data_IF_901976875565
#
_entry.id   IF_901976875565
#
_cell.length_a   1.000
_cell.length_b   1.000
_cell.length_c   1.000
_cell.angle_alpha   90.00
_cell.angle_beta   90.00
_cell.angle_gamma   90.00
#
_symmetry.space_group_name_H-M   'P 1'
#
loop_
_entity.id
_entity.type
_entity.pdbx_description
1 polymer ?
#
# COMPACT_ATOMS: atom_id res chain seq x y z
N UNK A 1 6.97 71.71 -8.60
CA UNK A 1 7.48 70.41 -7.61
C UNK A 1 6.48 69.60 -7.08
N UNK A 2 6.00 68.82 -7.86
CA UNK A 2 5.04 68.04 -7.85
C UNK A 2 4.88 66.75 -8.33
N UNK A 3 6.21 66.65 -9.70
CA UNK A 3 6.18 65.38 -10.71
C UNK A 3 7.43 64.02 -10.20
N UNK A 4 7.88 64.32 -9.53
CA UNK A 4 9.51 63.49 -8.46
C UNK A 4 8.60 62.81 -7.55
N UNK A 5 7.60 63.61 -6.55
CA UNK A 5 6.79 62.27 -5.21
C UNK A 5 6.13 61.70 -5.99
N UNK A 6 5.62 61.75 -7.33
CA UNK A 6 4.30 60.66 -7.81
C UNK A 6 4.91 59.06 -8.45
N UNK A 7 6.70 59.67 -8.94
CA UNK A 7 7.49 58.49 -9.69
C UNK A 7 7.82 57.41 -8.49
N UNK A 8 8.06 57.96 -7.34
CA UNK A 8 8.87 57.47 -6.07
C UNK A 8 7.47 56.22 -5.60
N UNK A 9 6.47 57.09 -5.17
CA UNK A 9 5.32 56.31 -4.69
C UNK A 9 4.74 54.88 -5.75
N UNK A 10 4.69 55.52 -6.95
CA UNK A 10 4.74 54.04 -8.26
C UNK A 10 5.92 52.80 -8.17
N UNK A 11 7.17 53.15 -7.71
CA UNK A 11 8.05 52.68 -7.38
C UNK A 11 7.88 52.09 -6.37
N UNK A 12 7.58 52.15 -5.02
CA UNK A 12 7.52 51.40 -4.08
C UNK A 12 6.15 50.69 -3.81
N UNK A 13 5.57 50.99 -4.72
CA UNK A 13 3.96 49.89 -4.57
C UNK A 13 4.16 48.95 -5.58
N UNK A 14 5.03 48.82 -6.49
CA UNK A 14 5.49 47.80 -7.62
C UNK A 14 6.60 46.40 -6.23
N UNK A 15 7.13 47.24 -5.64
CA UNK A 15 8.22 46.61 -5.41
C UNK A 15 7.31 45.82 -4.30
N UNK A 16 6.14 46.37 -3.53
CA UNK A 16 5.49 45.47 -2.41
C UNK A 16 4.79 44.51 -2.86
N UNK A 17 4.22 44.72 -4.18
CA UNK A 17 3.01 43.46 -4.86
C UNK A 17 3.92 42.53 -5.40
N UNK A 18 5.28 42.82 -5.68
CA UNK A 18 6.76 41.06 -6.07
C UNK A 18 6.71 40.02 -4.96
N UNK A 19 6.30 41.08 -3.42
CA UNK A 19 6.80 40.42 -2.52
C UNK A 19 5.50 39.56 -1.94
N UNK A 20 4.58 39.58 -2.15
CA UNK A 20 2.97 38.76 -1.67
C UNK A 20 3.38 37.65 -2.70
N UNK A 21 3.75 37.35 -3.73
CA UNK A 21 3.41 36.22 -4.35
C UNK A 21 4.74 34.97 -4.36
N UNK A 22 5.50 35.12 -3.05
CA UNK A 22 6.44 34.30 -3.00
C UNK A 22 5.63 33.34 -1.70
N UNK A 23 4.72 33.69 -1.36
CA UNK A 23 3.91 32.28 -0.21
C UNK A 23 3.50 31.28 -0.30
N UNK A 24 3.36 30.31 -1.40
CA UNK A 24 2.96 29.15 -1.66
C UNK A 24 3.22 28.02 -2.67
N UNK A 25 4.75 27.67 -2.36
CA UNK A 25 5.52 27.14 -2.92
C UNK A 25 6.70 26.29 -1.71
N UNK A 26 6.30 26.04 -0.77
CA UNK A 26 6.73 25.26 0.45
C UNK A 26 5.90 24.04 0.09
N UNK A 27 6.02 23.32 -0.35
CA UNK A 27 5.40 21.82 -1.18
C UNK A 27 6.92 21.61 0.09
N UNK A 28 6.36 20.77 1.04
CA UNK A 28 6.99 20.05 1.50
C UNK A 28 7.94 19.03 0.07
N UNK A 29 9.91 19.07 0.24
CA UNK A 29 10.35 18.74 -0.30
C UNK A 29 10.57 17.23 0.29
N UNK A 30 9.82 16.08 0.32
CA UNK A 30 10.21 14.93 0.84
C UNK A 30 11.45 14.73 -0.71
N UNK A 31 12.47 14.22 0.18
CA UNK A 31 13.49 14.01 -1.22
C UNK A 31 12.97 12.41 -1.85
N UNK A 32 12.66 12.56 -2.71
CA UNK A 32 11.83 11.70 -3.44
C UNK A 32 13.01 10.44 -3.72
N UNK A 33 12.52 9.21 -2.92
CA UNK A 33 12.96 7.82 -3.00
C UNK A 33 13.14 7.70 -4.44
N UNK A 34 14.10 7.88 -5.46
CA UNK A 34 14.47 7.78 -6.66
C UNK A 34 13.95 6.40 -7.16
N UNK A 35 13.49 5.09 -6.15
CA UNK A 35 13.10 3.61 -6.93
C UNK A 35 11.54 4.06 -6.94
N UNK A 36 11.08 5.14 -5.50
CA UNK A 36 9.60 5.18 -5.30
C UNK A 36 9.12 3.58 -4.43
N UNK A 37 10.13 3.41 -3.83
CA UNK A 37 9.41 2.38 -2.90
C UNK A 37 7.97 2.25 -2.11
N UNK A 38 7.95 3.12 -1.58
CA UNK A 38 6.48 3.29 -0.92
C UNK A 38 5.37 2.41 -1.76
N UNK A 39 5.55 3.78 -3.07
CA UNK A 39 4.51 3.72 -4.05
C UNK A 39 3.95 1.67 -4.71
N UNK A 40 5.79 1.41 -5.21
CA UNK A 40 5.87 0.21 -5.64
C UNK A 40 5.27 -1.07 -4.62
N UNK A 41 5.69 -0.83 -3.41
CA UNK A 41 4.98 -1.49 -2.28
C UNK A 41 3.41 -1.79 -1.73
N UNK A 42 3.18 -0.17 -2.39
CA UNK A 42 1.47 0.18 -1.98
C UNK A 42 0.91 -0.79 -3.29
N UNK A 43 1.06 -0.30 -4.54
CA UNK A 43 0.69 -1.03 -5.40
C UNK A 43 0.96 -2.62 -5.89
N UNK A 44 1.78 -3.11 -5.15
CA UNK A 44 2.08 -4.59 -4.76
C UNK A 44 1.38 -5.41 -3.86
N UNK A 45 1.42 -4.71 -3.37
CA UNK A 45 0.33 -5.15 -1.99
C UNK A 45 -1.13 -4.83 -2.05
N UNK A 46 -1.56 -4.04 -2.64
CA UNK A 46 -3.03 -3.85 -3.18
C UNK A 46 -3.22 -4.66 -4.08
N UNK A 47 -2.52 -5.25 -5.19
CA UNK A 47 -3.22 -6.07 -6.01
C UNK A 47 -2.85 -7.33 -6.12
N UNK A 48 -1.68 -7.61 -4.73
CA UNK A 48 -1.81 -9.30 -4.33
C UNK A 48 -3.13 -9.77 -3.03
N UNK A 49 -4.03 -7.90 -2.59
CA UNK A 49 -4.49 -8.80 -1.44
C UNK A 49 -5.95 -8.49 -2.75
N UNK A 50 -5.95 -7.72 -3.68
CA UNK A 50 -7.36 -7.69 -4.17
C UNK A 50 -7.77 -9.55 -5.16
N UNK A 51 -6.52 -9.80 -5.33
CA UNK A 51 -6.26 -10.82 -6.35
C UNK A 51 -6.12 -12.34 -5.47
N UNK A 52 -5.85 -11.89 -3.43
CA UNK A 52 -6.34 -13.10 -3.06
C UNK A 52 -8.19 -13.31 -2.44
N UNK A 53 -8.54 -12.02 -2.32
CA UNK A 53 -9.87 -11.75 -2.50
C UNK A 53 -10.82 -12.27 -3.45
N UNK A 54 -10.00 -11.93 -4.66
CA UNK A 54 -11.38 -12.43 -5.96
C UNK A 54 -11.06 -14.26 -6.29
N UNK A 55 -10.25 -15.12 -4.99
CA UNK A 55 -9.75 -16.34 -5.20
C UNK A 55 -8.74 -16.35 -6.34
N UNK A 56 -7.81 -15.06 -7.03
CA UNK A 56 -7.06 -15.50 -7.93
C UNK A 56 -5.83 -16.18 -8.02
N UNK A 57 -5.77 -17.05 -7.00
CA UNK A 57 -4.87 -17.66 -5.96
C UNK A 57 -3.33 -17.95 -7.65
N UNK A 58 -3.67 -18.04 -8.37
CA UNK A 58 -2.57 -18.41 -9.33
C UNK A 58 -1.90 -17.39 -9.58
N UNK A 59 -2.38 -16.06 -10.01
CA UNK A 59 -1.99 -14.81 -9.80
C UNK A 59 -1.12 -14.46 -8.86
N UNK A 60 -2.12 -14.32 -7.57
CA UNK A 60 -1.86 -14.27 -6.45
C UNK A 60 -0.34 -14.46 -5.95
N UNK A 61 0.40 -15.99 -6.10
CA UNK A 61 1.48 -16.79 -6.20
C UNK A 61 2.53 -16.04 -6.81
N UNK A 62 2.34 -15.55 -8.13
CA UNK A 62 3.49 -14.70 -8.63
C UNK A 62 3.94 -13.23 -7.30
N UNK A 63 3.31 -13.05 -6.68
CA UNK A 63 3.95 -12.29 -5.53
C UNK A 63 4.50 -12.90 -4.41
N UNK A 64 4.45 -14.01 -4.18
CA UNK A 64 4.84 -14.91 -3.40
C UNK A 64 6.35 -15.20 -3.24
N UNK A 65 7.07 -15.09 -2.11
CA UNK A 65 8.60 -15.23 -2.18
C UNK A 65 9.21 -16.84 -2.41
N UNK A 66 9.55 -16.80 -3.34
CA UNK A 66 10.12 -18.34 -4.23
C UNK A 66 9.67 -19.68 -3.38
N UNK A 67 10.84 -19.93 -2.04
CA UNK A 67 9.90 -20.64 -1.06
C UNK A 67 9.05 -21.00 -0.44
N UNK A 68 8.08 -20.21 -0.80
CA UNK A 68 6.75 -20.11 -0.09
C UNK A 68 6.22 -20.42 -0.89
N UNK A 69 6.11 -20.47 -2.27
CA UNK A 69 5.12 -20.44 -3.19
C UNK A 69 4.12 -21.71 -2.99
N UNK A 70 5.17 -22.79 -2.86
CA UNK A 70 3.98 -24.39 -3.32
C UNK A 70 3.21 -24.06 -1.61
N UNK A 71 3.89 -23.88 -0.30
CA UNK A 71 3.01 -23.96 0.86
C UNK A 71 1.77 -23.00 0.49
N UNK A 72 1.67 -21.58 -0.55
CA UNK A 72 0.96 -20.98 -0.35
C UNK A 72 0.42 -21.44 -1.03
N UNK A 73 0.12 -21.90 -2.12
CA UNK A 73 -0.53 -22.79 -3.04
C UNK A 73 -1.42 -23.78 -2.52
N UNK A 74 -0.46 -24.88 -1.65
CA UNK A 74 -1.70 -25.78 -1.42
C UNK A 74 -2.55 -25.42 -0.14
N UNK A 75 -2.14 -24.29 0.91
CA UNK A 75 -3.06 -23.39 1.96
C UNK A 75 -4.23 -22.99 0.84
N UNK A 76 -4.00 -22.47 -0.01
CA UNK A 76 -5.18 -21.72 -0.94
C UNK A 76 -5.83 -23.11 -1.77
N UNK A 77 -5.58 -23.88 -1.84
CA UNK A 77 -6.34 -24.79 -2.48
C UNK A 77 -7.60 -25.26 -2.02
N UNK A 78 -7.04 -25.24 0.00
CA UNK A 78 -7.86 -25.59 0.98
C UNK A 78 -8.96 -24.75 0.92
N UNK A 79 -8.79 -23.15 0.32
CA UNK A 79 -10.30 -22.45 0.25
C UNK A 79 -10.98 -22.17 -1.01
N UNK A 80 -11.26 -23.19 -1.69
CA UNK A 80 -11.59 -23.24 -3.06
C UNK A 80 -13.02 -23.24 -3.01
N UNK A 81 -13.86 -23.15 -1.66
CA UNK A 81 -15.06 -23.31 -1.28
C UNK A 81 -15.78 -22.11 -0.30
N UNK A 82 -14.14 -21.26 -0.26
CA UNK A 82 -14.69 -19.72 0.82
C UNK A 82 -15.05 -18.67 0.26
N UNK A 83 -15.95 -18.05 0.13
CA UNK A 83 -16.52 -16.69 -0.71
C UNK A 83 -16.21 -15.68 0.16
N UNK A 84 -15.08 -15.11 0.19
CA UNK A 84 -14.97 -13.60 0.45
C UNK A 84 -15.85 -12.76 -0.26
N UNK A 85 -16.21 -12.25 1.12
CA UNK A 85 -17.12 -10.65 1.33
C UNK A 85 -16.59 -9.16 0.81
N UNK A 86 -15.27 -9.49 2.03
CA UNK A 86 -14.37 -7.95 1.78
C UNK A 86 -12.86 -8.08 2.52
N UNK A 87 -12.61 -7.29 2.95
CA UNK A 87 -11.29 -7.28 3.23
C UNK A 87 -11.19 -5.86 3.44
N UNK A 88 -10.49 -5.48 5.00
CA UNK A 88 -9.84 -4.34 5.50
C UNK A 88 -8.00 -4.56 5.42
N UNK A 89 -7.42 -3.91 5.13
CA UNK A 89 -6.12 -3.13 5.34
C UNK A 89 -5.66 -2.45 6.08
N UNK A 90 -4.44 -2.71 6.93
CA UNK A 90 -3.84 -1.41 7.58
C UNK A 90 -2.63 -1.12 6.95
N UNK A 91 -2.35 0.57 6.87
CA UNK A 91 -1.20 1.23 6.30
C UNK A 91 -0.04 0.33 6.25
N UNK A 92 0.50 0.28 4.90
CA UNK A 92 1.90 0.19 4.95
C UNK A 92 2.87 0.68 5.27
N UNK A 93 3.71 0.35 5.93
CA UNK A 93 4.71 1.19 6.35
C UNK A 93 6.63 0.62 6.19
N UNK A 94 6.99 1.47 5.42
CA UNK A 94 8.59 0.62 4.91
C UNK A 94 9.13 0.93 6.27
N UNK A 95 10.32 -0.30 7.03
CA UNK A 95 11.19 -0.48 7.72
C UNK A 95 12.20 1.02 7.23
N UNK A 96 13.24 1.28 8.31
CA UNK A 96 14.14 2.51 8.04
C UNK A 96 14.60 2.53 6.75
N UNK A 97 15.31 1.17 5.92
CA UNK A 97 15.99 0.78 5.12
C UNK A 97 15.18 0.67 3.61
N UNK A 98 13.94 0.97 3.86
CA UNK A 98 13.01 0.71 2.82
C UNK A 98 13.13 -0.34 2.25
N UNK A 99 13.23 -1.44 2.77
CA UNK A 99 13.67 -3.18 2.57
C UNK A 99 12.80 -4.67 2.61
N UNK A 100 11.73 -3.76 3.94
CA UNK A 100 11.13 -4.88 4.43
C UNK A 100 9.30 -3.65 4.46
N UNK A 101 8.41 -4.31 4.99
CA UNK A 101 7.44 -3.72 5.76
C UNK A 101 6.14 -5.11 6.00
N UNK A 102 5.39 -5.03 6.91
CA UNK A 102 4.50 -6.11 7.78
C UNK A 102 3.75 -5.80 7.33
N UNK A 103 2.28 -5.74 7.12
CA UNK A 103 0.88 -5.39 6.61
C UNK A 103 0.16 -6.26 7.10
N UNK A 104 -0.99 -6.41 7.91
CA UNK A 104 -2.18 -6.93 8.50
C UNK A 104 -3.42 -6.50 7.61
N UNK A 105 -4.01 -8.04 6.96
CA UNK A 105 -5.30 -7.41 6.79
C UNK A 105 -6.33 -8.38 6.85
N UNK A 106 -7.45 -7.98 7.32
CA UNK A 106 -8.20 -9.01 7.62
C UNK A 106 -9.40 -9.02 6.51
N UNK A 107 -9.91 -10.31 5.93
CA UNK A 107 -10.84 -10.64 5.56
C UNK A 107 -12.28 -11.11 6.04
N UNK A 108 -12.96 -11.01 5.86
CA UNK A 108 -14.38 -11.23 5.79
C UNK A 108 -14.91 -12.21 4.97
N UNK A 109 -15.29 -13.04 5.29
CA UNK A 109 -15.39 -14.34 4.36
C UNK A 109 -16.86 -15.34 5.20
N UNK A 110 -17.09 -16.07 4.34
CA UNK A 110 -17.84 -17.51 4.33
C UNK A 110 -18.09 -18.57 3.78
N UNK A 111 -18.55 -20.00 4.03
CA UNK A 111 -18.12 -20.82 3.23
C UNK A 111 -20.12 -21.55 3.57
N UNK A 112 -20.54 -22.33 2.43
CA UNK A 112 -21.74 -22.99 2.02
C UNK A 112 -22.34 -24.03 3.95
N UNK A 113 -21.02 -24.01 4.23
CA UNK A 113 -21.24 -25.30 5.19
C UNK A 113 -21.22 -24.05 6.61
N UNK A 114 -20.91 -22.56 6.68
CA UNK A 114 -20.73 -21.96 7.63
C UNK A 114 -21.25 -20.34 7.05
N UNK A 115 -22.73 -20.46 7.05
CA UNK A 115 -23.08 -19.56 5.84
C UNK A 115 -23.78 -17.79 7.05
N UNK A 116 -22.66 -17.80 7.92
CA UNK A 116 -22.42 -16.64 8.23
C UNK A 116 -20.59 -16.34 8.26
N UNK A 117 -20.54 -14.58 7.97
CA UNK A 117 -19.37 -14.19 7.93
C UNK A 117 -18.60 -14.20 9.20
N UNK A 118 -17.37 -14.92 9.23
CA UNK A 118 -16.21 -14.64 9.31
C UNK A 118 -15.18 -14.45 9.45
N UNK A 119 -14.25 -13.19 10.46
CA UNK A 119 -13.07 -12.95 9.95
C UNK A 119 -12.39 -13.46 10.12
N UNK A 120 -10.78 -13.01 9.15
CA UNK A 120 -9.83 -13.92 9.03
C UNK A 120 -8.52 -13.17 8.57
N UNK A 121 -7.41 -13.13 9.79
CA UNK A 121 -6.59 -12.03 9.38
C UNK A 121 -5.10 -12.57 8.65
N UNK A 122 -4.69 -11.89 7.74
CA UNK A 122 -3.42 -12.33 7.26
C UNK A 122 -2.44 -11.57 7.76
N UNK A 123 -1.41 -11.89 7.59
CA UNK A 123 -0.02 -11.26 8.11
C UNK A 123 0.88 -11.72 7.12
N UNK A 124 1.02 -10.39 5.77
CA UNK A 124 2.11 -10.31 5.20
C UNK A 124 3.22 -9.31 5.48
N UNK A 125 3.98 -10.66 5.40
CA UNK A 125 5.84 -9.89 5.15
C UNK A 125 6.11 -9.53 3.93
N UNK A 126 6.09 -7.99 3.76
CA UNK A 126 6.85 -7.76 2.51
C UNK A 126 7.99 -7.83 2.50
N UNK A 127 9.19 -7.89 1.32
CA UNK A 127 10.60 -8.09 0.87
C UNK A 127 11.07 -7.67 -0.31
N UNK A 128 11.79 -7.08 -0.34
CA UNK A 128 12.74 -6.99 -1.69
C UNK A 128 14.26 -7.13 -2.06
N UNK A 129 14.90 -8.02 -2.50
CA UNK A 129 16.06 -7.59 -2.62
C UNK A 129 16.53 -7.04 -4.06
N UNK A 130 17.83 -6.22 -3.67
CA UNK A 130 18.68 -5.27 -4.10
C UNK A 130 18.15 -4.32 -4.97
N UNK A 131 18.81 -3.63 -6.05
CA UNK A 131 17.91 -2.61 -6.79
C UNK A 131 16.51 -2.80 -7.51
N UNK A 132 16.06 -3.99 -7.73
CA UNK A 132 14.94 -4.23 -8.15
C UNK A 132 13.55 -3.98 -7.51
N UNK A 133 13.13 -3.09 -7.95
CA UNK A 133 11.25 -3.05 -7.35
C UNK A 133 10.67 -3.81 -7.76
N UNK A 134 11.23 -5.08 -7.10
CA UNK A 134 10.18 -6.56 -7.14
C UNK A 134 10.00 -6.82 -5.29
N UNK A 135 8.83 -6.63 -5.39
CA UNK A 135 8.38 -7.00 -3.69
C UNK A 135 7.78 -8.69 -3.66
N UNK A 136 8.35 -8.82 -2.62
CA UNK A 136 7.87 -10.86 -2.55
C UNK A 136 7.16 -10.61 -0.79
N UNK A 137 6.37 -11.19 -0.63
CA UNK A 137 5.35 -11.67 0.33
C UNK A 137 6.02 -12.98 0.83
N UNK A 138 5.61 -13.23 1.88
CA UNK A 138 5.52 -14.08 2.86
C UNK A 138 4.44 -13.90 3.43
N UNK A 139 3.14 -14.96 3.34
CA UNK A 139 1.83 -14.79 3.84
C UNK A 139 1.53 -16.10 4.86
N UNK A 140 0.96 -15.26 6.05
CA UNK A 140 0.83 -16.17 6.97
C UNK A 140 -0.64 -15.95 7.43
N UNK A 141 -1.53 -16.74 7.42
CA UNK A 141 -3.18 -16.68 7.92
C UNK A 141 -3.06 -16.90 9.15
N UNK A 142 -3.80 -16.29 10.09
CA UNK A 142 -4.42 -16.66 11.04
C UNK A 142 -5.97 -16.84 11.22
N UNK A 143 -6.54 -17.93 11.54
CA UNK A 143 -7.97 -18.02 12.36
C UNK A 143 -8.38 -19.03 11.00
N UNK A 144 -8.27 -20.05 9.95
CA UNK A 144 -8.60 -20.40 9.00
C UNK A 144 -8.86 -21.94 9.34
N UNK A 145 -8.57 -21.95 10.54
CA UNK A 145 -8.81 -23.14 11.28
C UNK A 145 -10.41 -23.47 11.28
N UNK A 146 -10.84 -22.24 11.84
CA UNK A 146 -12.61 -21.58 12.03
C UNK A 146 -13.38 -22.25 10.71
N UNK A 147 -13.00 -22.13 9.27
CA UNK A 147 -13.57 -22.44 8.44
C UNK A 147 -13.27 -23.75 7.63
N UNK A 148 -12.82 -24.57 8.53
CA UNK A 148 -11.90 -26.05 7.59
C UNK A 148 -12.52 -27.36 9.22
N UNK A 149 -13.16 -26.51 10.27
CA UNK A 149 -13.15 -27.51 11.65
C UNK A 149 -14.67 -27.84 11.40
N UNK A 150 -15.63 -28.04 10.53
CA UNK A 150 -16.86 -29.68 10.37
C UNK A 150 -16.46 -29.96 9.13
#
# INVERSE_FOLDING_TARGET
MTIHAFRTLAFGLLITAVLSLGGCAFGEFRPSDPFDRQYTLDEAQHRYTVLVRFSDFQKARKFVAEDHKEGFYQRMRALKDVHFTGYDSESVELDEEKTKATVRVTYTMYTPALPYEVEVSEVQEWSRDGIANTWRVVSTFEGLQQLVAN
#
